data_IF_283526643875
#
_entry.id   IF_283526643875
#
_cell.length_a   1.000
_cell.length_b   1.000
_cell.length_c   1.000
_cell.angle_alpha   90.00
_cell.angle_beta   90.00
_cell.angle_gamma   90.00
#
_symmetry.space_group_name_H-M   'P 1'
#
loop_
_entity.id
_entity.type
_entity.pdbx_description
1 polymer ?
#
# COMPACT_ATOMS: atom_id res chain seq x y z
N UNK A 1 13.08 -14.41 2.70
CA UNK A 1 11.65 -13.68 2.01
C UNK A 1 10.63 -14.02 2.76
N UNK A 2 10.14 -13.15 3.40
CA UNK A 2 9.00 -13.25 4.29
C UNK A 2 8.02 -13.78 3.64
N UNK A 3 7.42 -13.93 2.33
CA UNK A 3 6.49 -14.77 1.70
C UNK A 3 7.11 -15.79 0.87
N UNK A 4 7.76 -16.57 1.46
CA UNK A 4 8.41 -17.63 1.07
C UNK A 4 8.17 -18.88 0.76
N UNK A 5 7.51 -19.34 -0.33
CA UNK A 5 6.78 -20.68 0.00
C UNK A 5 5.22 -20.73 0.01
N UNK A 6 4.92 -19.09 -0.11
CA UNK A 6 3.10 -18.59 -0.21
C UNK A 6 2.95 -18.17 -1.28
N UNK A 7 1.69 -18.50 -1.44
CA UNK A 7 0.87 -17.84 -2.42
C UNK A 7 0.38 -16.38 -2.78
N UNK A 8 0.26 -15.54 -3.30
CA UNK A 8 -0.12 -13.78 -3.13
C UNK A 8 -1.29 -14.04 -4.29
N UNK A 9 -2.64 -13.64 -3.60
CA UNK A 9 -3.71 -13.01 -4.67
C UNK A 9 -3.54 -11.61 -5.25
N UNK A 10 -3.42 -11.68 -6.28
CA UNK A 10 -3.09 -10.29 -6.80
C UNK A 10 -4.43 -9.76 -7.86
N UNK A 11 -5.11 -8.80 -7.77
CA UNK A 11 -5.75 -8.52 -7.89
C UNK A 11 -6.11 -8.12 -9.50
N UNK A 12 -4.83 -7.32 -10.17
CA UNK A 12 -4.98 -6.59 -11.35
C UNK A 12 -4.92 -7.45 -12.40
N UNK A 13 -5.07 -9.08 -12.28
CA UNK A 13 -5.20 -9.79 -13.25
C UNK A 13 -6.01 -11.41 -12.34
N UNK A 14 -6.39 -10.51 -11.57
CA UNK A 14 -7.08 -12.15 -10.79
C UNK A 14 -5.96 -13.23 -10.91
N UNK A 15 -4.78 -13.17 -10.95
CA UNK A 15 -3.87 -14.24 -11.15
C UNK A 15 -3.64 -14.50 -9.52
N UNK A 16 -3.49 -15.81 -9.19
CA UNK A 16 -2.26 -16.36 -7.81
C UNK A 16 -1.13 -16.30 -8.58
N UNK A 17 -0.45 -15.68 -7.82
CA UNK A 17 1.19 -15.67 -7.73
C UNK A 17 1.51 -16.68 -6.96
N UNK A 18 1.95 -17.65 -7.38
CA UNK A 18 2.42 -19.10 -6.80
C UNK A 18 3.33 -19.96 -6.57
N UNK A 19 4.40 -19.07 -7.84
CA UNK A 19 5.85 -19.47 -7.75
C UNK A 19 6.84 -17.92 -6.86
N UNK A 20 7.89 -18.84 -6.30
CA UNK A 20 8.10 -18.17 -5.63
C UNK A 20 9.08 -16.60 -6.42
N UNK A 21 9.54 -17.02 -7.36
CA UNK A 21 10.12 -16.15 -8.16
C UNK A 21 9.28 -15.21 -8.57
N UNK A 22 8.19 -15.33 -8.74
CA UNK A 22 6.93 -14.36 -9.12
C UNK A 22 6.65 -13.97 -7.78
N UNK A 23 6.42 -14.10 -6.59
CA UNK A 23 5.82 -13.28 -5.82
C UNK A 23 7.62 -12.34 -5.10
N UNK A 24 8.55 -13.40 -5.16
CA UNK A 24 9.64 -12.09 -5.29
C UNK A 24 9.73 -10.84 -6.03
N UNK A 25 9.63 -11.54 -7.51
CA UNK A 25 9.78 -9.90 -8.39
C UNK A 25 8.32 -9.13 -8.34
N UNK A 26 7.27 -10.10 -7.51
CA UNK A 26 6.33 -8.51 -7.09
C UNK A 26 6.53 -7.61 -5.98
N UNK A 27 7.50 -8.35 -4.84
CA UNK A 27 8.13 -7.19 -4.22
C UNK A 27 9.27 -6.74 -3.46
N UNK A 28 10.11 -7.85 -4.01
CA UNK A 28 11.51 -7.09 -3.74
C UNK A 28 11.67 -5.79 -4.25
N UNK A 29 12.78 -5.25 -3.81
CA UNK A 29 13.41 -4.14 -3.70
C UNK A 29 12.16 -2.85 -3.83
N UNK A 30 11.40 -2.97 -2.69
CA UNK A 30 10.06 -1.74 -2.73
C UNK A 30 9.62 -1.86 -1.50
N UNK A 31 9.35 -0.91 -0.75
CA UNK A 31 8.27 -0.47 0.57
C UNK A 31 7.38 -1.54 0.55
N UNK A 32 7.16 -2.17 1.73
CA UNK A 32 6.26 -3.36 2.23
C UNK A 32 5.34 -2.22 2.68
N UNK A 33 3.50 -2.30 2.84
CA UNK A 33 3.05 -2.08 3.51
C UNK A 33 2.09 -3.80 3.57
N UNK A 34 1.91 -3.96 4.92
CA UNK A 34 1.64 -5.08 5.59
C UNK A 34 0.25 -4.68 6.64
N UNK A 35 -1.11 -4.64 5.96
CA UNK A 35 -2.30 -4.14 6.17
C UNK A 35 -3.20 -5.54 6.71
N UNK A 36 -3.04 -4.80 8.19
CA UNK A 36 -3.84 -6.06 9.17
C UNK A 36 -5.19 -5.54 8.95
N UNK A 37 -6.08 -5.96 8.37
CA UNK A 37 -7.59 -5.42 8.90
C UNK A 37 -8.70 -6.57 9.05
N UNK A 38 -10.14 -6.26 8.57
CA UNK A 38 -10.93 -7.71 9.17
C UNK A 38 -12.14 -6.33 8.64
N UNK A 39 -12.90 -7.31 7.69
CA UNK A 39 -14.27 -6.80 7.42
C UNK A 39 -15.32 -6.52 8.20
N UNK A 40 -15.60 -7.52 9.42
CA UNK A 40 -16.68 -6.80 10.25
C UNK A 40 -15.83 -6.21 11.57
N UNK A 41 -14.68 -5.10 11.26
CA UNK A 41 -14.11 -4.31 12.10
C UNK A 41 -14.34 -3.07 12.20
N UNK A 42 -15.03 -2.31 13.42
CA UNK A 42 -15.63 -1.25 13.04
C UNK A 42 -14.56 -0.28 12.52
N UNK A 43 -13.74 0.04 13.08
CA UNK A 43 -12.34 1.14 13.04
C UNK A 43 -11.79 0.82 12.16
N UNK A 44 -11.63 -0.70 11.41
CA UNK A 44 -10.79 -1.06 9.80
C UNK A 44 -12.15 -0.09 8.64
N UNK A 45 -13.25 -0.38 8.97
CA UNK A 45 -14.33 -0.14 8.01
C UNK A 45 -14.27 1.65 8.00
N UNK A 46 -13.79 2.42 9.04
CA UNK A 46 -13.48 3.45 9.25
C UNK A 46 -12.23 4.61 8.48
N UNK A 47 -11.40 3.22 8.75
CA UNK A 47 -9.95 3.58 8.53
C UNK A 47 -9.68 3.50 6.62
N UNK A 48 -10.33 2.62 6.21
CA UNK A 48 -10.53 2.45 4.52
C UNK A 48 -10.41 3.04 3.51
N UNK A 49 -11.47 3.80 3.47
CA UNK A 49 -11.79 4.64 2.79
C UNK A 49 -10.15 6.00 2.66
N UNK A 50 -9.78 6.37 4.03
CA UNK A 50 -8.61 7.14 4.02
C UNK A 50 -7.31 6.75 3.45
N UNK A 51 -7.22 5.11 3.60
CA UNK A 51 -6.18 4.14 3.08
C UNK A 51 -6.21 4.10 1.53
N UNK A 52 -7.15 3.68 1.03
CA UNK A 52 -7.68 3.95 -0.38
C UNK A 52 -7.22 4.87 -0.90
N UNK A 53 -7.69 6.47 -0.21
CA UNK A 53 -7.05 8.24 -0.78
C UNK A 53 -5.74 8.17 -0.90
N UNK A 54 -5.39 7.52 0.21
CA UNK A 54 -3.50 7.68 0.53
C UNK A 54 -3.04 6.55 -0.47
N UNK A 55 -3.76 5.96 -0.75
CA UNK A 55 -2.84 4.61 -1.64
C UNK A 55 -3.27 5.38 -3.19
N UNK A 56 -4.17 6.00 -3.72
CA UNK A 56 -4.16 6.17 -4.79
C UNK A 56 -3.31 7.28 -4.92
N UNK A 57 -2.95 8.23 -4.64
CA UNK A 57 -2.58 9.03 -4.10
C UNK A 57 -0.65 8.91 -4.73
N UNK A 58 -0.25 7.87 -3.92
CA UNK A 58 1.08 7.39 -3.74
C UNK A 58 1.14 6.15 -4.67
N UNK A 59 0.29 6.05 -5.72
CA UNK A 59 0.40 5.39 -6.77
C UNK A 59 0.02 6.07 -8.39
N UNK A 60 -0.02 7.27 -8.17
CA UNK A 60 -0.63 8.65 -9.28
C UNK A 60 0.78 8.39 -9.98
N UNK A 61 0.61 7.69 -11.18
CA UNK A 61 2.43 8.28 -12.01
C UNK A 61 2.28 9.96 -12.43
N UNK A 62 1.00 11.09 -11.76
CA UNK A 62 0.93 12.22 -11.87
C UNK A 62 1.43 12.71 -10.87
N UNK A 63 1.91 12.26 -9.52
CA UNK A 63 2.59 12.78 -8.36
C UNK A 63 4.04 12.07 -7.65
N UNK A 64 3.89 10.64 -7.99
CA UNK A 64 5.12 10.14 -7.75
C UNK A 64 5.92 9.32 -8.71
N UNK A 65 7.15 10.08 -8.84
CA UNK A 65 8.60 9.31 -10.42
C UNK A 65 8.22 8.43 -9.89
N UNK A 66 8.22 7.18 -9.31
CA UNK A 66 8.09 6.00 -8.70
C UNK A 66 7.29 4.79 -8.86
N UNK A 67 6.04 4.70 -9.15
CA UNK A 67 4.83 4.22 -7.96
C UNK A 67 4.79 3.25 -8.14
N UNK A 68 5.97 2.36 -8.75
CA UNK A 68 6.87 0.93 -8.41
C UNK A 68 7.34 0.50 -6.90
N UNK A 69 7.71 1.66 -6.58
CA UNK A 69 8.27 1.58 -5.55
C UNK A 69 7.90 1.11 -4.26
N UNK A 70 6.23 1.38 -3.81
CA UNK A 70 5.62 0.40 -3.11
C UNK A 70 4.84 -0.51 -3.48
N UNK A 71 4.43 -1.35 -2.51
CA UNK A 71 3.28 -2.57 -2.37
C UNK A 71 2.69 -2.71 -0.95
N UNK A 72 1.57 -3.04 -1.37
CA UNK A 72 0.36 -2.97 -0.48
C UNK A 72 0.26 -4.66 -0.44
N UNK A 73 0.40 -5.31 0.74
CA UNK A 73 -0.62 -7.24 1.25
C UNK A 73 -1.35 -6.83 1.79
N UNK A 74 -2.44 -7.43 1.92
CA UNK A 74 -3.27 -7.32 2.23
C UNK A 74 -3.29 -8.58 3.68
N UNK A 75 -3.15 -8.90 5.04
CA UNK A 75 -3.31 -9.74 5.73
C UNK A 75 -4.41 -9.86 6.47
N UNK A 76 -5.26 -10.66 5.46
CA UNK A 76 -6.82 -10.73 6.59
C UNK A 76 -7.40 -11.47 7.83
N UNK A 77 -8.17 -11.14 8.29
CA UNK A 77 -8.33 -11.78 9.77
C UNK A 77 -9.50 -11.86 9.67
N UNK A 78 -10.16 -11.83 8.50
CA UNK A 78 -12.13 -12.26 8.16
C UNK A 78 -12.25 -13.29 9.06
N UNK A 79 -13.02 -13.55 9.58
CA UNK A 79 -14.05 -14.53 10.38
C UNK A 79 -14.93 -15.58 9.37
N UNK A 80 -14.87 -15.37 8.32
CA UNK A 80 -15.20 -16.61 6.60
C UNK A 80 -14.24 -16.39 5.60
N UNK A 81 -14.15 -17.16 4.67
CA UNK A 81 -13.93 -17.30 3.34
C UNK A 81 -14.59 -16.14 2.43
N UNK A 82 -15.47 -15.85 2.31
CA UNK A 82 -17.12 -15.04 1.37
C UNK A 82 -16.28 -13.30 2.48
N UNK A 83 -16.03 -13.01 3.53
CA UNK A 83 -16.35 -12.09 4.17
C UNK A 83 -14.82 -11.95 3.34
N UNK A 84 -13.40 -12.06 3.70
CA UNK A 84 -12.23 -11.93 2.69
C UNK A 84 -12.20 -11.68 1.33
N UNK A 85 -13.28 -12.82 1.05
CA UNK A 85 -12.75 -12.51 -0.75
C UNK A 85 -14.45 -11.37 -1.33
N UNK A 86 -15.04 -11.01 -0.40
CA UNK A 86 -15.75 -9.76 -0.85
C UNK A 86 -14.61 -8.50 -0.59
N UNK A 87 -14.07 -8.76 0.47
CA UNK A 87 -12.99 -7.46 1.08
C UNK A 87 -11.80 -7.76 -0.29
N UNK A 88 -11.48 -8.55 -0.54
CA UNK A 88 -10.31 -8.86 -1.72
C UNK A 88 -10.99 -7.93 -3.08
N UNK A 89 -11.90 -8.42 -3.21
CA UNK A 89 -12.85 -8.32 -4.56
C UNK A 89 -13.10 -6.66 -4.49
N UNK A 90 -13.11 -5.80 -3.40
CA UNK A 90 -13.50 -4.39 -3.41
C UNK A 90 -11.96 -3.70 -3.22
N UNK A 91 -10.90 -3.91 -3.20
CA UNK A 91 -9.93 -3.68 -2.75
C UNK A 91 -9.14 -2.87 -4.05
N UNK A 92 -8.23 -1.97 -3.77
CA UNK A 92 -7.37 -1.23 -5.26
C UNK A 92 -7.10 -2.45 -6.08
N UNK A 93 -7.28 -2.64 -7.62
CA UNK A 93 -6.25 -3.73 -8.39
C UNK A 93 -4.95 -4.14 -8.19
N UNK A 94 -3.96 -3.18 -7.17
CA UNK A 94 -2.66 -2.75 -7.11
C UNK A 94 -2.44 -3.61 -6.01
N UNK A 95 -3.56 -3.53 -5.23
CA UNK A 95 -2.85 -4.77 -3.54
C UNK A 95 -3.20 -5.74 -4.06
N UNK A 96 -2.45 -6.33 -3.22
CA UNK A 96 -2.30 -7.80 -2.71
C UNK A 96 -2.60 -7.88 -1.84
N UNK A 97 -2.89 -9.69 -1.88
CA UNK A 97 -3.65 -10.44 -0.29
C UNK A 97 -3.17 -11.40 -0.30
N UNK A 98 -3.19 -12.01 0.80
CA UNK A 98 -3.19 -13.90 1.35
C UNK A 98 -4.10 -14.02 1.05
N UNK A 99 -3.83 -15.45 0.42
CA UNK A 99 -5.18 -16.46 0.81
C UNK A 99 -5.92 -16.87 1.90
N UNK A 100 -7.10 -16.89 1.79
CA UNK A 100 -8.18 -17.16 3.25
C UNK A 100 -7.30 -18.05 4.00
N UNK A 101 -7.54 -18.22 4.96
CA UNK A 101 -6.82 -19.58 5.96
C UNK A 101 -5.50 -19.90 6.04
N UNK A 102 -4.46 -18.81 5.27
CA UNK A 102 -2.85 -18.85 5.29
C UNK A 102 -2.47 -18.64 6.01
N UNK A 103 -1.80 -19.57 7.28
CA UNK A 103 -1.12 -19.16 8.88
C UNK A 103 -0.32 -17.68 8.71
N UNK A 104 0.95 -17.90 7.71
CA UNK A 104 1.27 -16.44 7.80
C UNK A 104 1.11 -15.26 7.95
N UNK A 105 -0.93 -14.85 7.56
CA UNK A 105 -0.96 -13.71 8.00
C UNK A 105 -1.29 -13.60 9.68
N UNK A 106 -1.17 -14.47 10.48
CA UNK A 106 -1.59 -14.92 12.09
C UNK A 106 0.11 -14.79 12.49
N UNK A 107 0.50 -15.61 11.84
CA UNK A 107 2.62 -15.36 12.15
C UNK A 107 3.19 -14.46 12.07
N UNK A 108 3.03 -13.56 10.98
CA UNK A 108 3.05 -11.68 11.11
C UNK A 108 2.70 -11.04 11.95
N UNK A 109 1.12 -11.10 11.96
CA UNK A 109 0.34 -10.91 13.13
C UNK A 109 1.69 -10.81 14.46
N UNK A 110 1.48 -11.75 15.32
CA UNK A 110 2.27 -12.18 16.41
C UNK A 110 3.73 -11.85 16.60
N UNK A 111 4.27 -11.52 14.86
CA UNK A 111 5.71 -11.41 14.81
C UNK A 111 5.72 -9.67 15.56
N UNK A 112 5.10 -9.17 14.38
CA UNK A 112 5.06 -7.80 14.56
C UNK A 112 4.40 -7.18 16.13
N UNK A 113 3.68 -8.07 16.73
CA UNK A 113 2.69 -7.56 17.75
C UNK A 113 1.86 -6.47 17.51
N UNK A 114 0.90 -6.84 16.50
CA UNK A 114 -0.14 -6.68 16.32
C UNK A 114 -1.23 -7.05 17.05
N UNK A 115 -1.84 -6.29 18.13
CA UNK A 115 -2.26 -6.55 18.90
C UNK A 115 -4.09 -6.01 18.48
N UNK A 116 -4.01 -4.83 17.73
CA UNK A 116 -5.29 -4.05 17.35
C UNK A 116 -5.77 -4.00 16.05
N UNK A 117 -6.89 -3.63 15.79
CA UNK A 117 -7.04 -3.32 13.88
C UNK A 117 -7.52 -2.61 13.70
N UNK A 118 -7.52 -1.66 13.03
CA UNK A 118 -6.54 -1.51 11.53
C UNK A 118 -4.61 -1.38 11.76
N UNK A 119 -4.19 -2.47 11.56
CA UNK A 119 -2.73 -2.19 11.72
C UNK A 119 -2.23 -1.99 10.34
N UNK A 120 -0.71 -1.36 10.59
CA UNK A 120 -0.07 -0.96 8.55
C UNK A 120 1.13 -1.33 9.20
N UNK A 121 1.80 -2.50 8.90
CA UNK A 121 3.60 -2.28 9.25
C UNK A 121 4.09 -1.83 7.80
N UNK A 122 5.03 -0.99 8.25
CA UNK A 122 5.45 -0.50 6.79
C UNK A 122 7.10 -1.51 7.12
N UNK A 123 7.70 -1.61 6.12
CA UNK A 123 8.56 -2.40 5.89
C UNK A 123 9.54 -1.86 4.67
N UNK A 124 11.01 -2.03 5.16
CA UNK A 124 11.85 -1.67 3.95
C UNK A 124 12.14 -2.52 3.29
N UNK A 125 13.10 -2.37 1.37
CA UNK A 125 12.94 -3.51 0.95
C UNK A 125 14.23 -4.56 1.58
N UNK A 126 15.05 -4.15 2.26
CA UNK A 126 15.85 -5.59 3.13
C UNK A 126 15.01 -6.23 4.03
N UNK A 127 13.64 -5.75 4.80
CA UNK A 127 12.55 -6.39 5.36
C UNK A 127 12.70 -5.81 6.81
N UNK A 128 13.61 -5.15 6.89
CA UNK A 128 13.81 -4.04 8.24
C UNK A 128 11.95 -3.75 8.61
N UNK A 129 12.32 -3.57 9.64
CA UNK A 129 11.10 -2.09 10.22
C UNK A 129 11.02 -1.48 10.32
N UNK A 130 10.48 0.16 9.49
CA UNK A 130 10.60 1.17 9.32
C UNK A 130 9.63 1.80 10.10
N UNK A 131 8.43 1.37 10.58
CA UNK A 131 7.25 2.01 11.23
C UNK A 131 6.45 0.45 11.28
N UNK A 132 6.51 0.30 12.98
CA UNK A 132 5.12 -0.66 13.28
C UNK A 132 3.91 -0.95 13.50
N UNK A 133 3.29 0.42 13.40
CA UNK A 133 1.82 0.69 13.08
C UNK A 133 1.85 2.00 12.56
N UNK A 134 1.85 2.26 10.68
CA UNK A 134 1.10 3.45 10.27
C UNK A 134 0.23 4.02 10.11
N UNK A 135 -0.68 3.38 11.06
CA UNK A 135 -1.96 4.33 10.60
C UNK A 135 -2.11 5.53 10.95
N UNK A 136 -2.10 5.79 12.41
CA UNK A 136 -1.59 7.22 12.78
C UNK A 136 -0.61 8.14 11.46
N UNK A 137 0.38 7.32 11.00
CA UNK A 137 0.95 8.30 9.97
C UNK A 137 -0.04 8.70 9.11
N UNK A 138 -0.32 7.79 7.85
CA UNK A 138 -1.31 7.67 7.32
C UNK A 138 -2.73 8.50 7.58
N UNK A 139 -3.27 8.52 8.19
CA UNK A 139 -4.18 9.27 9.05
C UNK A 139 -3.90 10.95 9.08
N UNK A 140 -2.68 11.39 9.75
CA UNK A 140 -2.15 12.91 10.18
C UNK A 140 -1.97 13.36 9.56
N UNK A 141 -0.48 12.52 8.12
CA UNK A 141 -0.03 13.38 7.30
C UNK A 141 -0.45 12.84 5.81
N UNK A 142 -1.07 11.83 5.84
CA UNK A 142 -1.45 11.89 4.62
C UNK A 142 -0.40 11.05 3.88
N UNK A 143 -0.35 11.35 2.42
CA UNK A 143 0.76 10.83 1.05
C UNK A 143 2.25 11.57 1.63
N UNK A 144 2.35 12.04 2.56
CA UNK A 144 3.63 12.98 2.86
C UNK A 144 4.55 12.32 3.59
N UNK A 145 3.57 11.27 4.56
CA UNK A 145 4.78 10.08 5.21
C UNK A 145 5.59 9.57 4.49
N UNK A 146 5.08 8.81 3.68
CA UNK A 146 5.78 7.96 2.36
C UNK A 146 7.21 8.65 1.87
N UNK A 147 7.43 9.77 1.82
CA UNK A 147 8.48 10.46 1.66
C UNK A 147 9.99 9.98 2.59
N UNK A 148 8.77 10.01 4.16
CA UNK A 148 10.47 9.90 5.28
C UNK A 148 10.09 8.29 4.68
N UNK A 149 9.46 6.99 4.59
CA UNK A 149 9.70 5.93 4.90
C UNK A 149 10.67 5.49 3.51
N UNK A 150 10.44 6.15 2.61
CA UNK A 150 11.51 6.28 1.18
C UNK A 150 12.67 6.61 1.37
N UNK A 151 13.00 7.83 2.11
CA UNK A 151 14.15 8.22 2.45
C UNK A 151 15.07 7.36 3.93
N UNK A 152 13.86 6.76 4.54
CA UNK A 152 14.49 6.44 5.67
C UNK A 152 14.82 4.35 5.10
N UNK A 153 14.68 3.67 4.25
CA UNK A 153 14.77 2.72 3.15
C UNK A 153 16.15 2.86 2.57
N UNK A 154 16.14 4.34 1.76
CA UNK A 154 17.27 4.31 1.20
C UNK A 154 19.08 4.52 2.23
N UNK A 155 18.30 5.21 3.45
CA UNK A 155 19.55 5.16 4.10
C UNK A 155 19.71 3.71 4.74
N UNK A 156 18.67 3.01 5.05
CA UNK A 156 19.29 1.16 5.85
C UNK A 156 19.10 0.22 4.55
N UNK A 157 19.24 0.67 3.30
CA UNK A 157 19.38 -0.23 2.36
C UNK A 157 20.62 0.87 1.70
N UNK A 158 21.81 0.81 1.41
CA UNK A 158 23.21 1.53 1.00
C UNK A 158 23.35 0.32 -0.49
N UNK A 159 22.10 -0.54 -0.79
CA UNK A 159 22.25 -1.36 -1.98
C UNK A 159 21.43 -1.23 -2.75
N UNK A 160 20.62 0.37 -2.23
CA UNK A 160 19.54 0.15 -3.17
C UNK A 160 19.90 0.07 -5.35
N UNK A 161 20.03 -1.01 -5.68
CA UNK A 161 20.48 -0.92 -6.62
C UNK A 161 19.55 -0.77 -7.99
N UNK A 162 19.35 -0.01 -8.24
CA UNK A 162 18.64 0.90 -9.60
C UNK A 162 18.42 -0.22 -10.17
N UNK A 163 16.99 -1.14 -10.67
CA UNK A 163 16.62 -1.39 -11.44
C UNK A 163 17.40 -0.97 -12.90
N UNK A 164 18.27 -2.01 -13.97
CA UNK A 164 18.55 -1.88 -15.30
C UNK A 164 17.21 -1.86 -15.61
N UNK A 165 17.07 -1.24 -16.20
CA UNK A 165 15.52 -0.97 -16.91
C UNK A 165 15.86 -2.18 -18.77
N UNK A 166 15.46 -3.22 -18.53
CA UNK A 166 15.40 -3.62 -19.17
C UNK A 166 14.07 -4.32 -19.96
N UNK A 167 13.86 -3.03 -20.58
CA UNK A 167 12.95 -3.38 -21.88
C UNK A 167 11.63 -2.68 -21.44
N UNK A 168 11.08 -1.50 -21.69
CA UNK A 168 10.40 -0.86 -22.64
C UNK A 168 9.92 -0.41 -22.47
N UNK A 169 10.48 1.39 -22.63
CA UNK A 169 9.63 2.52 -22.59
C UNK A 169 8.28 2.04 -23.78
N UNK A 170 7.20 2.27 -22.94
CA UNK A 170 6.21 3.12 -23.21
C UNK A 170 5.90 4.11 -23.39
N UNK A 171 5.65 5.15 -24.37
CA UNK A 171 5.99 6.45 -24.49
C UNK A 171 4.61 7.08 -23.99
N UNK A 172 4.95 7.81 -22.93
CA UNK A 172 4.59 8.91 -22.06
C UNK A 172 3.48 9.45 -22.69
N UNK A 173 1.94 9.04 -22.46
CA UNK A 173 0.99 10.13 -22.88
C UNK A 173 0.86 11.47 -23.37
N UNK A 174 0.89 12.21 -24.39
CA UNK A 174 0.85 13.36 -24.59
C UNK A 174 0.15 14.23 -23.83
N UNK A 175 -0.89 13.74 -23.19
CA UNK A 175 -1.83 14.35 -21.94
C UNK A 175 -1.40 14.23 -20.73
N UNK A 176 -0.42 13.75 -20.63
CA UNK A 176 0.17 13.68 -19.00
C UNK A 176 0.56 15.16 -18.79
N UNK A 177 0.79 16.16 -19.44
CA UNK A 177 1.79 17.52 -18.64
C UNK A 177 -0.31 17.88 -18.50
N UNK A 178 -1.22 17.80 -19.18
CA UNK A 178 -2.25 18.60 -19.11
C UNK A 178 -2.74 18.01 -17.97
N UNK A 179 -3.00 16.31 -17.77
CA UNK A 179 -3.54 15.87 -16.45
C UNK A 179 -2.84 16.19 -15.08
N UNK A 180 -1.38 16.00 -15.24
CA UNK A 180 -0.68 16.96 -14.16
C UNK A 180 -0.88 18.48 -13.69
N UNK A 181 -1.64 18.94 -14.52
CA UNK A 181 -2.00 20.41 -14.21
C UNK A 181 -3.48 20.08 -13.67
N UNK A 182 -4.33 19.64 -14.24
CA UNK A 182 -5.94 19.63 -13.75
C UNK A 182 -5.82 18.73 -12.24
N UNK A 183 -5.41 17.91 -12.24
CA UNK A 183 -4.93 17.10 -10.62
C UNK A 183 -4.53 18.13 -9.26
N UNK A 184 -3.74 18.77 -9.98
CA UNK A 184 -2.82 19.86 -9.11
C UNK A 184 -3.73 21.26 -8.46
N UNK A 185 -4.89 21.48 -9.61
CA UNK A 185 -5.59 22.30 -9.62
C UNK A 185 -6.67 21.50 -8.58
N UNK A 186 -7.07 20.31 -8.52
CA UNK A 186 -8.55 19.83 -8.08
C UNK A 186 -7.77 19.28 -6.63
N UNK A 187 -6.45 19.32 -6.34
CA UNK A 187 -6.40 19.04 -4.62
C UNK A 187 -5.58 20.23 -4.44
N UNK A 188 -5.62 21.47 -5.42
CA UNK A 188 -5.88 22.62 -3.95
C UNK A 188 -7.26 23.18 -4.03
N UNK A 189 -8.07 22.65 -4.74
CA UNK A 189 -9.97 22.82 -4.56
C UNK A 189 -9.99 22.51 -3.68
N UNK A 190 -9.39 21.25 -3.17
CA UNK A 190 -10.21 19.97 -2.11
C UNK A 190 -8.92 20.62 -0.77
N UNK A 191 -8.09 20.55 -0.72
CA UNK A 191 -7.73 21.33 0.46
C UNK A 191 -7.78 22.86 0.74
N UNK A 192 -8.68 23.77 -0.24
CA UNK A 192 -9.06 24.59 0.54
C UNK A 192 -10.31 24.95 0.98
N UNK A 193 -11.30 23.69 0.37
CA UNK A 193 -12.99 23.01 0.72
C UNK A 193 -12.35 22.48 1.95
N UNK A 194 -11.73 21.28 2.48
CA UNK A 194 -11.33 21.08 3.67
C UNK A 194 -10.45 22.37 4.86
N UNK A 195 -9.90 23.52 4.50
CA UNK A 195 -9.63 24.43 5.40
C UNK A 195 -11.08 24.88 5.40
N UNK A 196 -11.92 25.25 4.88
CA UNK A 196 -13.46 26.05 4.64
C UNK A 196 -14.15 25.82 6.10
N UNK A 197 -14.30 24.05 5.79
CA UNK A 197 -15.29 23.72 6.47
C UNK A 197 -14.49 23.20 7.86
N UNK A 198 -13.16 22.96 7.66
CA UNK A 198 -12.42 23.06 9.42
C UNK A 198 -12.37 24.71 10.24
N UNK A 199 -13.21 25.81 9.47
CA UNK A 199 -13.33 27.20 10.14
C UNK A 199 -14.61 26.86 10.03
N UNK A 200 -15.75 26.85 9.24
CA UNK A 200 -17.28 27.10 9.87
C UNK A 200 -17.61 26.27 10.66
N UNK A 201 -17.08 24.97 11.32
CA UNK A 201 -17.12 24.39 12.44
C UNK A 201 -16.93 24.51 13.76
N UNK A 202 -16.33 25.53 14.18
CA UNK A 202 -15.48 25.90 15.41
C UNK A 202 -16.71 27.16 15.99
#
# INVERSE_FOLDING_TARGET
SLFSGRALLWRRSERRLDTEREVRAALENRVLLLLFSARRCPRCREFEPRLRRFWSRLTDPAHVERPEQVRLVYLGQDGCEEEHRRYVRDMPRTWMALPYGDRLGSELSQRFGVSELPAVVVLAPSGAVLVPNAVREILDSGPSCFRNWREAAELLDRNFQEREDTERSVPRSLSEPLRKLKYRLWDQDEEEEEEEEGEEGK
#
